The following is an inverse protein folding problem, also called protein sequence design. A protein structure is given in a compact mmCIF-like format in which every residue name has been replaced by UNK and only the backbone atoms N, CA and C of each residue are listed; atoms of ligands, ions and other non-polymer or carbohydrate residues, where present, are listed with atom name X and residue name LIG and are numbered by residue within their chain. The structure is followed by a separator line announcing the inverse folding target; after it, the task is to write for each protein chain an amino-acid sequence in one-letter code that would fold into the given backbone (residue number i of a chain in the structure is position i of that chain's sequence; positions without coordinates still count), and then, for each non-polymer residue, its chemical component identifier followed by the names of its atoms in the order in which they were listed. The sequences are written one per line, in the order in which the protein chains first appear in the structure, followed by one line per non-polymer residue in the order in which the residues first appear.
data_IF_806594402672
#
_entry.id   IF_806594402672
#
_cell.length_a   1.000
_cell.length_b   1.000
_cell.length_c   1.000
_cell.angle_alpha   90.00
_cell.angle_beta   90.00
_cell.angle_gamma   90.00
#
_symmetry.space_group_name_H-M   'P 1'
#
loop_
_entity.id
_entity.type
_entity.pdbx_description
1 polymer ?
#
# COMPACT_ATOMS: atom_id res chain seq x y z
N UNK A 1 25.19 5.30 1.08
CA UNK A 1 23.99 5.27 1.98
C UNK A 1 22.54 5.30 2.27
N UNK A 2 21.69 4.68 2.80
CA UNK A 2 20.63 4.42 2.67
C UNK A 2 19.78 5.75 2.91
N UNK A 3 18.59 5.88 2.90
CA UNK A 3 17.64 6.90 3.29
C UNK A 3 16.86 6.38 4.35
N UNK A 4 16.54 6.89 5.22
CA UNK A 4 15.40 6.12 6.17
C UNK A 4 13.89 6.90 5.76
N UNK A 5 12.83 6.58 5.90
CA UNK A 5 11.92 6.68 5.35
C UNK A 5 10.30 5.91 6.48
N UNK A 6 9.49 7.01 7.52
CA UNK A 6 8.96 6.51 8.26
C UNK A 6 7.32 7.03 7.88
N UNK A 7 6.47 6.75 7.98
CA UNK A 7 4.86 7.18 8.23
C UNK A 7 4.87 7.80 9.88
N UNK A 8 5.11 9.01 9.89
CA UNK A 8 3.76 9.94 10.63
C UNK A 8 2.96 11.04 10.95
N UNK A 9 2.86 11.08 12.06
CA UNK A 9 1.68 12.10 12.26
C UNK A 9 2.00 13.66 12.80
N UNK A 10 1.70 14.12 12.34
CA UNK A 10 1.75 15.67 12.92
C UNK A 10 -0.06 16.11 13.41
N UNK A 11 0.00 16.69 15.10
CA UNK A 11 -1.49 16.86 15.31
C UNK A 11 -2.43 17.50 14.23
N UNK A 12 -2.07 18.22 13.31
CA UNK A 12 -2.97 18.81 12.98
C UNK A 12 -3.17 18.45 11.07
N UNK A 13 -2.31 18.04 10.86
CA UNK A 13 -1.98 17.32 9.30
C UNK A 13 -1.82 16.03 9.11
N UNK A 14 -2.53 15.53 9.38
CA UNK A 14 -2.82 13.91 9.36
C UNK A 14 -1.41 13.31 9.18
N UNK A 15 -1.78 11.93 8.47
CA UNK A 15 -0.59 10.82 8.28
C UNK A 15 0.20 11.47 7.09
N UNK A 16 1.28 11.26 6.97
CA UNK A 16 2.44 11.82 5.94
C UNK A 16 3.78 11.07 5.99
N UNK A 17 4.22 10.80 4.87
CA UNK A 17 5.96 10.22 4.83
C UNK A 17 7.16 11.05 5.49
N UNK A 18 7.95 11.20 6.23
CA UNK A 18 8.68 11.22 6.90
C UNK A 18 10.28 10.84 6.46
N UNK A 19 11.30 11.68 6.48
CA UNK A 19 12.98 11.15 5.71
C UNK A 19 13.65 11.83 7.18
N UNK A 20 14.69 11.21 7.22
CA UNK A 20 15.94 11.54 7.79
C UNK A 20 16.80 12.55 7.05
N UNK A 21 17.15 13.57 7.54
CA UNK A 21 18.10 13.97 6.94
C UNK A 21 19.55 14.71 7.59
N UNK A 22 20.61 13.33 7.32
CA UNK A 22 22.02 13.45 7.66
C UNK A 22 22.77 14.20 7.35
N UNK A 23 22.23 15.28 6.97
CA UNK A 23 23.44 16.52 6.87
C UNK A 23 23.26 17.55 7.64
N UNK A 24 22.25 17.75 8.42
CA UNK A 24 21.41 18.53 9.43
C UNK A 24 20.84 17.89 10.80
N UNK A 25 20.86 16.75 10.77
CA UNK A 25 20.62 15.34 11.65
C UNK A 25 18.96 15.90 12.03
N UNK A 26 18.15 16.11 11.25
CA UNK A 26 16.80 16.45 11.23
C UNK A 26 15.96 15.42 10.39
N UNK A 27 14.50 15.47 11.26
CA UNK A 27 13.24 14.66 10.88
C UNK A 27 12.74 15.89 10.06
N UNK A 28 11.82 15.30 8.68
CA UNK A 28 11.78 16.48 7.42
C UNK A 28 10.44 15.74 7.00
N UNK A 29 8.99 16.52 6.82
CA UNK A 29 8.34 15.78 6.08
C UNK A 29 8.61 15.74 4.82
N UNK A 30 7.69 14.39 4.12
CA UNK A 30 8.66 14.32 2.58
C UNK A 30 7.66 14.08 1.67
N UNK A 31 6.16 13.38 1.85
CA UNK A 31 5.32 13.35 1.10
C UNK A 31 3.60 13.11 1.95
N UNK A 32 2.38 13.61 1.69
CA UNK A 32 1.70 12.64 2.06
C UNK A 32 1.17 11.60 1.32
N UNK A 33 0.76 11.07 2.44
CA UNK A 33 -0.27 9.59 2.40
C UNK A 33 -0.77 9.53 0.70
N UNK A 34 -1.14 8.45 -0.06
CA UNK A 34 -2.22 8.69 -1.30
C UNK A 34 -3.66 8.01 -1.14
N UNK A 35 -3.76 7.79 0.41
CA UNK A 35 -4.94 7.41 0.70
C UNK A 35 -5.28 7.71 2.14
N UNK A 36 -6.45 7.81 2.75
CA UNK A 36 -6.92 8.04 4.15
C UNK A 36 -6.34 6.89 4.75
N UNK A 37 -5.99 7.46 5.85
CA UNK A 37 -5.06 6.29 6.61
C UNK A 37 -5.92 5.40 7.99
N UNK A 38 -5.84 4.38 8.08
CA UNK A 38 -6.87 3.31 8.04
C UNK A 38 -5.95 3.10 9.48
N UNK A 39 -6.25 3.33 10.84
CA UNK A 39 -5.99 3.09 11.84
C UNK A 39 -5.53 1.62 12.14
N UNK A 40 -6.69 0.79 11.85
CA UNK A 40 -6.28 -0.54 12.11
C UNK A 40 -5.94 -1.29 10.46
N UNK A 41 -5.49 -0.55 9.50
CA UNK A 41 -5.45 -1.26 8.40
C UNK A 41 -3.47 -1.66 8.33
N UNK A 42 -3.20 -2.58 7.38
CA UNK A 42 -1.76 -2.92 7.52
C UNK A 42 -1.02 -1.94 6.48
N UNK A 43 -0.20 -1.15 6.92
CA UNK A 43 0.73 -0.39 6.33
C UNK A 43 2.44 -0.55 6.53
N UNK A 44 2.68 -1.02 4.97
CA UNK A 44 4.13 -1.27 4.87
C UNK A 44 5.31 -0.66 3.56
N UNK A 45 6.19 -0.04 4.67
CA UNK A 45 6.76 1.46 3.46
C UNK A 45 7.97 0.75 3.34
N UNK A 46 8.36 0.58 1.80
CA UNK A 46 9.90 0.48 1.73
C UNK A 46 10.41 0.57 0.41
N UNK A 47 11.81 0.51 0.27
CA UNK A 47 12.77 0.93 -0.69
C UNK A 47 12.14 -0.14 -1.94
N UNK A 48 12.13 1.12 -3.55
CA UNK A 48 11.18 0.49 -3.94
C UNK A 48 12.26 0.73 -5.78
N UNK A 49 12.90 -0.02 -6.75
CA UNK A 49 13.82 0.30 -7.79
C UNK A 49 14.12 1.57 -7.73
N UNK A 50 15.97 1.79 -7.30
CA UNK A 50 16.54 2.68 -6.94
C UNK A 50 15.89 3.70 -5.93
N UNK A 51 15.84 5.00 -6.24
CA UNK A 51 15.17 5.73 -5.06
C UNK A 51 14.03 6.14 -4.75
N UNK A 52 13.03 5.20 -6.04
CA UNK A 52 11.39 5.32 -5.34
C UNK A 52 11.13 4.24 -3.67
N UNK A 53 10.21 4.68 -3.43
CA UNK A 53 9.02 4.03 -2.60
C UNK A 53 7.85 2.95 -2.51
N UNK A 54 7.51 2.08 -1.95
CA UNK A 54 6.42 1.14 -2.48
C UNK A 54 5.87 1.37 -0.85
N UNK A 55 4.48 1.61 -0.89
CA UNK A 55 3.56 1.68 0.30
C UNK A 55 2.81 0.85 -0.12
N UNK A 56 2.58 -0.30 0.85
CA UNK A 56 1.67 -1.49 0.80
C UNK A 56 0.45 -1.14 2.22
N UNK A 57 -0.80 -1.04 1.84
CA UNK A 57 -2.01 -0.91 2.35
C UNK A 57 -2.70 -1.91 2.68
N UNK A 58 -3.37 -2.97 3.28
CA UNK A 58 -3.93 -3.37 3.47
C UNK A 58 -4.91 -3.44 4.40
N UNK A 59 -6.17 -3.41 4.16
CA UNK A 59 -7.30 -2.87 4.43
C UNK A 59 -7.87 -4.05 5.36
N UNK A 60 -7.84 -4.31 6.83
CA UNK A 60 -8.37 -5.22 7.74
C UNK A 60 -9.80 -5.56 7.23
N UNK A 61 -11.00 -4.89 6.78
CA UNK A 61 -12.09 -5.04 7.02
C UNK A 61 -12.50 -5.86 5.98
N UNK A 62 -12.46 -5.37 4.64
CA UNK A 62 -12.40 -5.88 3.09
C UNK A 62 -11.31 -6.57 2.81
N UNK A 63 -10.02 -7.11 3.33
CA UNK A 63 -9.05 -7.58 3.14
C UNK A 63 -8.06 -7.31 1.29
N UNK A 64 -8.91 -6.45 1.47
CA UNK A 64 -8.08 -5.46 0.38
C UNK A 64 -6.81 -4.89 0.20
N UNK A 65 -6.20 -5.21 -0.76
CA UNK A 65 -4.51 -4.88 -0.76
C UNK A 65 -4.08 -3.98 -2.08
N UNK A 66 -3.75 -2.97 -1.68
CA UNK A 66 -3.15 -2.06 -2.42
C UNK A 66 -1.71 -1.73 -2.28
N UNK A 67 -1.19 -1.92 -3.54
CA UNK A 67 0.33 -1.55 -3.38
C UNK A 67 0.67 -0.37 -4.35
N UNK A 68 0.90 0.85 -3.86
CA UNK A 68 1.48 2.62 -4.31
C UNK A 68 2.84 2.16 -4.36
N UNK A 69 3.40 2.74 -5.04
CA UNK A 69 4.53 3.24 -5.60
C UNK A 69 5.05 5.38 -5.82
N UNK A 70 6.10 5.55 -5.34
CA UNK A 70 6.60 6.90 -6.24
C UNK A 70 7.01 6.84 -7.17
N UNK A 71 6.80 7.95 -7.90
CA UNK A 71 7.77 8.75 -9.22
C UNK A 71 8.46 9.63 -7.93
N UNK A 72 9.80 9.69 -7.61
CA UNK A 72 10.88 10.65 -7.64
C UNK A 72 11.57 11.29 -8.63
N UNK A 73 11.68 12.65 -8.23
CA UNK A 73 12.63 13.41 -8.95
C UNK A 73 14.04 13.00 -8.73
N UNK A 74 15.35 13.29 -9.71
CA UNK A 74 16.38 13.28 -9.45
C UNK A 74 17.00 13.37 -7.87
N UNK A 75 16.14 14.18 -7.29
CA UNK A 75 16.82 15.20 -5.63
C UNK A 75 16.26 14.20 -4.80
N UNK A 76 15.75 13.05 -4.82
CA UNK A 76 14.85 12.52 -3.43
C UNK A 76 13.06 12.99 -3.65
N UNK A 77 12.68 13.97 -4.18
CA UNK A 77 11.73 14.51 -3.86
C UNK A 77 10.74 13.91 -4.75
N UNK A 78 9.72 13.28 -3.34
CA UNK A 78 8.61 12.68 -4.62
C UNK A 78 7.55 13.55 -5.36
N UNK A 79 7.09 13.34 -6.22
CA UNK A 79 6.73 13.92 -7.66
C UNK A 79 5.42 13.45 -7.37
N UNK A 80 5.17 12.21 -7.65
CA UNK A 80 3.78 11.79 -7.43
C UNK A 80 3.88 10.34 -6.74
N UNK A 81 2.33 9.45 -6.29
CA UNK A 81 2.37 8.37 -6.03
C UNK A 81 1.48 7.67 -8.15
N UNK A 82 1.73 6.19 -7.43
CA UNK A 82 1.07 5.57 -8.29
C UNK A 82 0.48 4.42 -7.73
N UNK A 83 -0.42 3.75 -8.30
CA UNK A 83 -1.28 2.60 -7.43
C UNK A 83 -0.31 1.42 -8.40
N UNK A 84 0.21 0.73 -7.99
CA UNK A 84 1.42 -0.37 -9.36
C UNK A 84 0.24 -1.72 -9.15
N UNK A 85 -0.47 -2.02 -7.63
CA UNK A 85 -1.13 -3.15 -8.26
C UNK A 85 -2.39 -2.84 -6.99
N UNK A 86 -3.50 -3.74 -7.04
CA UNK A 86 -4.76 -4.01 -6.52
C UNK A 86 -5.16 -5.24 -6.21
N UNK A 87 -5.45 -5.88 -4.94
CA UNK A 87 -5.78 -6.94 -5.25
C UNK A 87 -7.29 -7.15 -4.07
N UNK A 88 -8.24 -8.28 -4.22
CA UNK A 88 -9.45 -7.64 -3.62
C UNK A 88 -9.52 -9.44 -3.16
N UNK A 89 -9.69 -9.76 -1.93
CA UNK A 89 -9.94 -11.08 -1.90
C UNK A 89 -11.75 -10.96 -1.78
N UNK A 90 -12.00 -11.53 -2.86
CA UNK A 90 -13.65 -11.83 -2.33
C UNK A 90 -13.58 -13.16 -1.97
N UNK A 91 -13.84 -13.16 -0.69
CA UNK A 91 -13.83 -14.65 -0.20
C UNK A 91 -15.18 -15.06 -0.19
N UNK A 92 -16.25 -14.42 -1.29
CA UNK A 92 -17.33 -14.77 -1.84
C UNK A 92 -17.22 -15.84 -2.85
N UNK A 93 -15.84 -16.66 -2.66
CA UNK A 93 -16.35 -17.92 -3.29
C UNK A 93 -17.17 -19.23 -2.83
N UNK A 94 -18.45 -18.16 -2.84
CA UNK A 94 -19.45 -19.36 -2.26
C UNK A 94 -19.40 -20.39 -3.70
N UNK A 95 -18.20 -21.16 -3.81
CA UNK A 95 -17.93 -23.24 -4.42
C UNK A 95 -19.13 -23.52 -4.42
N UNK A 96 -20.90 -23.06 -5.10
CA UNK A 96 -22.06 -23.48 -5.17
C UNK A 96 -21.65 -25.22 -5.53
N UNK A 97 -21.73 -26.19 -4.53
CA UNK A 97 -21.80 -27.75 -4.60
C UNK A 97 -23.02 -27.86 -6.05
N UNK A 98 -22.37 -27.67 -7.57
CA UNK A 98 -23.26 -28.67 -8.26
C UNK A 98 -22.70 -30.06 -8.13
N UNK A 99 -23.32 -30.61 -6.87
CA UNK A 99 -23.47 -31.84 -7.54
C UNK A 99 -24.07 -32.08 -8.47
N UNK A 100 -23.52 -32.64 -9.54
CA UNK A 100 -23.89 -33.61 -10.60
C UNK A 100 -24.43 -35.09 -10.15
N UNK A 101 -25.54 -34.63 -10.04
CA UNK A 101 -25.87 -35.63 -9.79
C UNK A 101 -26.40 -36.47 -11.29
N UNK A 102 -25.77 -37.62 -11.67
CA UNK A 102 -26.06 -38.28 -13.17
C UNK A 102 -27.33 -38.31 -13.46
N UNK A 103 -28.10 -37.95 -14.02
CA UNK A 103 -29.08 -38.91 -15.00
C UNK A 103 -28.99 -39.30 -16.27
N UNK A 104 -28.60 -41.34 -15.80
CA UNK A 104 -29.03 -42.04 -17.10
C UNK A 104 -30.03 -41.61 -17.39
N UNK A 105 -30.11 -41.63 -18.50
CA UNK A 105 -31.59 -41.79 -19.59
C UNK A 105 -31.24 -42.61 -20.64
N UNK A 106 -31.55 -44.12 -20.45
CA UNK A 106 -31.71 -45.11 -21.46
C UNK A 106 -32.75 -44.68 -22.30
N UNK A 107 -32.49 -44.74 -23.65
CA UNK A 107 -33.05 -45.88 -24.60
C UNK A 107 -32.32 -45.99 -25.70
#
# INVERSE_FOLDING_TARGET
MGNMYWIAKWNQAGYFIQSFNFSIETFEPLASLPFDYGAYDVHNLAAFRGNNLSLLVQNKETEKMDVWVTNMAKKGVIISWTKFFSLAFCLRLCISSKSCSGSNIGL
#
